data_IF_695553047864
#
_entry.id   IF_695553047864
#
_cell.length_a   1.000
_cell.length_b   1.000
_cell.length_c   1.000
_cell.angle_alpha   90.00
_cell.angle_beta   90.00
_cell.angle_gamma   90.00
#
_symmetry.space_group_name_H-M   'P 1'
#
loop_
_entity.id
_entity.type
_entity.pdbx_description
1 polymer ?
#
# COMPACT_ATOMS: atom_id res chain seq x y z
N UNK A 1 -9.29 -2.51 -22.34
CA UNK A 1 -9.34 -3.89 -21.47
C UNK A 1 -8.72 -3.51 -19.58
N UNK A 2 -8.14 -2.59 -19.42
CA UNK A 2 -7.84 -2.59 -17.64
C UNK A 2 -9.35 -1.59 -17.29
N UNK A 3 -10.12 -0.99 -18.01
CA UNK A 3 -11.13 -0.09 -17.59
C UNK A 3 -12.75 -0.50 -17.40
N UNK A 4 -12.81 -1.94 -18.77
CA UNK A 4 -13.53 -2.94 -18.26
C UNK A 4 -13.58 -4.04 -17.22
N UNK A 5 -12.43 -4.44 -17.05
CA UNK A 5 -11.84 -5.39 -16.03
C UNK A 5 -12.29 -4.51 -14.76
N UNK A 6 -12.17 -3.47 -14.25
CA UNK A 6 -12.14 -3.32 -13.39
C UNK A 6 -13.30 -2.24 -12.93
N UNK A 7 -14.50 -2.23 -13.81
CA UNK A 7 -15.51 -1.51 -13.45
C UNK A 7 -16.68 -2.53 -13.31
N UNK A 8 -16.27 -3.29 -14.67
CA UNK A 8 -17.68 -5.04 -14.60
C UNK A 8 -17.64 -5.87 -13.01
N UNK A 9 -16.43 -5.02 -12.27
CA UNK A 9 -16.56 -6.12 -10.71
C UNK A 9 -17.12 -5.20 -9.61
N UNK A 10 -16.79 -3.88 -9.94
CA UNK A 10 -17.01 -2.78 -9.05
C UNK A 10 -18.61 -1.69 -9.10
N UNK A 11 -18.98 -2.08 -10.62
CA UNK A 11 -20.63 -1.33 -10.93
C UNK A 11 -21.54 -2.80 -10.39
N UNK A 12 -21.46 -3.81 -10.62
CA UNK A 12 -22.12 -5.22 -10.28
C UNK A 12 -22.66 -4.64 -8.65
N UNK A 13 -21.75 -4.39 -7.60
CA UNK A 13 -21.62 -4.18 -6.47
C UNK A 13 -22.70 -2.86 -6.49
N UNK A 14 -23.33 -2.25 -7.48
CA UNK A 14 -24.08 -1.32 -7.55
C UNK A 14 -24.13 -0.20 -6.40
N UNK A 15 -22.70 0.70 -6.37
CA UNK A 15 -22.61 0.78 -5.33
C UNK A 15 -22.83 2.84 -5.47
N UNK A 16 -23.93 3.33 -4.70
CA UNK A 16 -24.00 4.84 -4.77
C UNK A 16 -22.63 5.88 -5.09
N UNK A 17 -21.73 5.61 -4.74
CA UNK A 17 -20.86 6.51 -5.32
C UNK A 17 -19.22 5.57 -5.20
N UNK A 18 -18.35 5.73 -6.03
CA UNK A 18 -17.13 5.03 -6.23
C UNK A 18 -15.69 6.24 -5.93
N UNK A 19 -14.73 5.77 -4.81
CA UNK A 19 -13.57 6.29 -5.39
C UNK A 19 -12.18 5.31 -6.03
N UNK A 20 -11.68 5.36 -7.36
CA UNK A 20 -10.92 4.86 -7.94
C UNK A 20 -9.12 5.17 -7.43
N UNK A 21 -8.65 4.86 -6.70
CA UNK A 21 -7.34 4.78 -6.85
C UNK A 21 -5.94 4.67 -7.71
N UNK A 22 -5.59 5.37 -8.36
CA UNK A 22 -4.90 5.24 -10.01
C UNK A 22 -3.61 5.63 -9.51
N UNK A 23 -2.74 4.36 -9.49
CA UNK A 23 -1.25 4.69 -9.07
C UNK A 23 -0.31 5.06 -10.31
N UNK A 24 0.55 6.16 -9.89
CA UNK A 24 1.67 6.08 -10.47
C UNK A 24 3.01 6.19 -10.18
N UNK A 25 3.76 5.68 -10.65
CA UNK A 25 5.19 5.24 -10.39
C UNK A 25 6.18 4.14 -10.59
N UNK A 26 7.38 4.07 -10.06
CA UNK A 26 8.41 2.32 -10.52
C UNK A 26 7.30 1.60 -10.08
N UNK A 27 6.71 1.39 -8.88
CA UNK A 27 5.63 -0.05 -8.78
C UNK A 27 4.01 0.35 -8.88
N UNK A 28 3.96 1.35 -9.94
CA UNK A 28 2.66 1.07 -10.81
C UNK A 28 2.58 0.20 -12.32
N UNK A 29 1.75 0.02 -12.14
CA UNK A 29 1.17 -0.43 -14.38
C UNK A 29 1.44 0.67 -14.83
N UNK A 30 0.74 1.89 -14.44
CA UNK A 30 1.02 3.44 -15.17
C UNK A 30 2.21 3.79 -15.07
N UNK A 31 3.43 4.05 -15.59
CA UNK A 31 5.11 4.46 -14.90
C UNK A 31 4.73 6.04 -15.56
N UNK A 32 3.92 6.53 -16.11
CA UNK A 32 3.90 7.97 -16.83
C UNK A 32 2.92 8.47 -16.11
N UNK A 33 3.02 10.04 -15.61
CA UNK A 33 1.52 10.70 -15.61
C UNK A 33 0.79 11.07 -16.51
N UNK A 34 0.75 10.85 -17.64
CA UNK A 34 -0.30 10.97 -19.11
C UNK A 34 -0.85 9.71 -19.03
N UNK A 35 -0.24 8.28 -19.20
CA UNK A 35 -0.67 7.17 -18.47
C UNK A 35 -1.92 6.83 -17.64
N UNK A 36 -1.25 7.39 -16.40
CA UNK A 36 -2.09 7.48 -15.56
C UNK A 36 -3.42 8.53 -15.15
N UNK A 37 -3.42 9.93 -15.94
CA UNK A 37 -4.16 10.39 -16.44
C UNK A 37 -5.15 10.09 -17.52
N UNK A 38 -4.82 9.19 -18.11
CA UNK A 38 -5.68 8.71 -19.39
C UNK A 38 -6.34 7.24 -18.93
N UNK A 39 -5.87 6.78 -18.28
CA UNK A 39 -6.44 5.63 -17.13
C UNK A 39 -7.70 6.05 -16.10
N UNK A 40 -6.90 7.33 -15.38
CA UNK A 40 -8.03 8.11 -14.74
C UNK A 40 -9.49 8.53 -15.67
N UNK A 41 -9.19 9.37 -16.75
CA UNK A 41 -10.12 9.89 -16.88
C UNK A 41 -11.14 8.69 -17.78
N UNK A 42 -10.44 7.73 -17.98
CA UNK A 42 -11.28 6.21 -19.06
C UNK A 42 -12.29 5.25 -17.97
N UNK A 43 -11.60 5.55 -16.54
CA UNK A 43 -12.43 5.01 -15.65
C UNK A 43 -13.31 5.89 -15.15
N UNK A 44 -13.31 7.04 -14.70
CA UNK A 44 -14.42 7.87 -13.95
C UNK A 44 -15.68 8.04 -15.25
N UNK A 45 -14.87 8.42 -16.49
CA UNK A 45 -16.39 8.62 -17.44
C UNK A 45 -16.98 7.25 -17.51
N UNK A 46 -16.38 6.37 -17.52
CA UNK A 46 -17.23 4.92 -18.04
C UNK A 46 -18.06 4.78 -16.62
N UNK A 47 -17.59 5.03 -15.32
CA UNK A 47 -18.75 4.92 -14.27
C UNK A 47 -19.98 5.65 -14.50
N UNK A 48 -19.21 6.65 -14.80
CA UNK A 48 -20.43 7.96 -14.83
C UNK A 48 -21.58 7.61 -15.69
N UNK A 49 -21.57 7.22 -16.89
CA UNK A 49 -22.19 6.84 -18.00
C UNK A 49 -22.90 5.66 -17.24
N UNK A 50 -22.40 4.66 -16.85
CA UNK A 50 -22.98 3.75 -16.15
C UNK A 50 -23.71 4.35 -14.90
N UNK A 51 -24.03 5.41 -14.97
CA UNK A 51 -24.50 5.85 -13.22
C UNK A 51 -24.48 6.05 -11.84
N UNK A 52 -23.02 5.86 -11.84
CA UNK A 52 -22.21 5.98 -10.83
C UNK A 52 -21.71 6.97 -10.55
N UNK A 53 -21.90 7.89 -9.71
CA UNK A 53 -20.84 9.18 -8.83
C UNK A 53 -19.70 8.42 -8.94
N UNK A 54 -18.15 8.98 -9.71
CA UNK A 54 -16.72 8.11 -9.48
C UNK A 54 -15.56 9.31 -9.89
N UNK A 55 -14.90 9.32 -8.58
CA UNK A 55 -14.11 9.93 -8.82
C UNK A 55 -12.66 8.96 -8.55
N UNK A 56 -12.12 9.57 -9.57
CA UNK A 56 -10.49 9.17 -9.52
C UNK A 56 -9.59 9.91 -8.89
N UNK A 57 -8.54 9.37 -8.20
CA UNK A 57 -7.55 10.18 -7.18
C UNK A 57 -5.85 9.01 -7.61
N UNK A 58 -5.33 10.31 -8.15
CA UNK A 58 -4.12 9.68 -8.89
C UNK A 58 -2.97 9.97 -7.65
N UNK A 59 -2.19 8.66 -7.43
CA UNK A 59 -1.44 8.69 -5.83
C UNK A 59 -0.03 7.98 -6.52
N UNK A 60 0.86 8.95 -5.88
CA UNK A 60 1.96 7.88 -5.97
C UNK A 60 2.51 6.40 -5.69
N UNK A 61 3.63 5.75 -6.63
CA UNK A 61 3.19 4.61 -6.17
C UNK A 61 5.13 4.79 -6.79
N UNK A 62 5.93 5.59 -6.38
CA UNK A 62 7.38 5.37 -6.55
C UNK A 62 8.01 4.74 -5.36
N UNK A 63 7.57 4.82 -4.07
CA UNK A 63 8.14 3.65 -3.86
C UNK A 63 7.21 2.78 -2.48
N UNK A 64 7.08 1.64 -1.70
CA UNK A 64 5.80 1.42 -1.01
C UNK A 64 4.81 2.11 -0.19
N UNK A 65 4.02 1.96 -0.10
CA UNK A 65 3.22 3.29 0.86
C UNK A 65 3.48 2.75 2.00
N UNK A 66 2.89 1.44 2.36
CA UNK A 66 3.63 0.83 3.71
C UNK A 66 5.27 0.86 4.39
N UNK A 67 6.02 0.98 5.14
CA UNK A 67 7.35 0.28 5.27
C UNK A 67 7.15 -1.22 5.15
N UNK A 68 6.36 -1.87 4.84
CA UNK A 68 6.41 -3.42 4.52
C UNK A 68 5.59 -3.50 3.05
N UNK A 69 6.04 -4.98 2.67
CA UNK A 69 5.23 -5.19 1.28
C UNK A 69 5.49 -6.94 1.93
N UNK A 70 4.21 -7.82 1.52
CA UNK A 70 4.31 -9.08 1.85
C UNK A 70 2.30 -9.34 2.10
N UNK A 71 2.00 -10.42 3.33
CA UNK A 71 0.83 -10.11 3.87
C UNK A 71 0.80 -10.39 4.99
N UNK A 72 1.59 -10.62 5.77
CA UNK A 72 1.22 -10.70 7.19
C UNK A 72 1.53 -9.11 7.90
N UNK A 73 2.82 -9.57 7.68
CA UNK A 73 3.76 -7.86 7.33
C UNK A 73 2.63 -6.71 7.23
N UNK A 74 2.09 -6.57 5.95
CA UNK A 74 0.98 -5.48 5.67
C UNK A 74 -0.15 -5.48 6.59
N UNK A 75 -0.33 -6.60 7.12
CA UNK A 75 -1.69 -6.31 8.15
C UNK A 75 -0.92 -6.33 9.59
N UNK A 76 0.03 -6.00 9.66
CA UNK A 76 0.46 -5.56 11.01
C UNK A 76 0.65 -3.91 10.86
N UNK A 77 1.34 -3.97 10.02
CA UNK A 77 1.16 -1.89 9.44
C UNK A 77 -0.24 -1.53 9.58
N UNK A 78 -1.17 -2.51 8.99
CA UNK A 78 -2.35 -2.04 9.00
C UNK A 78 -3.30 -2.09 10.44
N UNK A 79 -2.67 -2.74 11.53
CA UNK A 79 -2.88 -2.77 12.89
C UNK A 79 -2.26 -1.54 13.19
N UNK A 80 -0.79 -1.59 13.41
CA UNK A 80 -0.47 0.02 13.95
C UNK A 80 -0.89 1.20 13.79
N UNK A 81 -1.66 1.20 12.23
CA UNK A 81 -2.20 2.56 12.21
C UNK A 81 -3.55 2.35 12.78
N UNK A 82 -4.07 1.27 12.37
CA UNK A 82 -5.66 1.44 13.68
C UNK A 82 -5.25 1.53 15.24
N UNK A 83 -4.30 0.86 16.03
CA UNK A 83 -4.33 1.33 17.14
C UNK A 83 -3.61 2.11 17.66
N UNK A 84 -3.07 3.33 16.77
CA UNK A 84 -2.94 4.71 16.96
C UNK A 84 -1.38 4.17 17.09
N UNK A 85 -0.53 3.31 17.11
CA UNK A 85 0.75 3.19 17.23
C UNK A 85 1.85 4.18 16.19
N UNK A 86 0.90 4.40 15.04
CA UNK A 86 2.01 4.85 13.49
C UNK A 86 0.80 6.13 12.90
N UNK A 87 0.99 6.91 12.43
CA UNK A 87 0.67 7.50 11.69
C UNK A 87 1.78 8.02 10.22
N UNK A 88 1.26 8.13 9.25
CA UNK A 88 1.78 8.18 7.95
C UNK A 88 1.44 8.01 6.43
N UNK A 89 1.82 7.88 4.81
CA UNK A 89 1.27 8.18 4.29
C UNK A 89 -0.14 6.90 3.89
N UNK A 90 0.25 5.58 4.68
CA UNK A 90 -1.04 5.09 4.26
C UNK A 90 -2.70 5.52 5.47
N UNK A 91 -2.21 6.62 6.44
CA UNK A 91 -3.54 6.99 7.34
C UNK A 91 -3.73 8.47 6.20
N UNK A 92 -2.85 9.32 5.97
CA UNK A 92 -3.01 10.38 4.14
C UNK A 92 -3.81 9.66 3.68
N UNK A 93 -3.43 8.46 2.75
CA UNK A 93 -4.32 8.23 1.42
C UNK A 93 -5.99 8.09 1.76
N UNK A 94 -6.10 7.33 3.12
CA UNK A 94 -7.22 6.85 3.57
C UNK A 94 -8.40 7.71 3.84
N UNK A 95 -7.59 8.38 4.19
CA UNK A 95 -8.13 10.17 4.58
C UNK A 95 -8.43 11.14 3.53
N UNK A 96 -7.65 10.94 2.11
CA UNK A 96 -7.76 11.54 1.33
C UNK A 96 -9.16 10.65 0.36
N UNK A 97 -8.54 9.31 -0.10
CA UNK A 97 -9.58 8.41 -0.52
C UNK A 97 -11.23 8.50 0.15
N UNK A 98 -11.17 8.62 1.39
CA UNK A 98 -12.31 8.23 2.38
C UNK A 98 -13.40 9.66 1.99
N UNK A 99 -12.61 10.64 2.24
CA UNK A 99 -12.77 12.12 2.00
C UNK A 99 -13.88 12.23 0.80
N UNK A 100 -13.56 11.96 -0.57
CA UNK A 100 -14.03 12.06 -1.72
C UNK A 100 -15.44 10.93 -1.95
N UNK A 101 -14.73 10.03 -1.23
CA UNK A 101 -15.97 8.59 -1.13
C UNK A 101 -16.94 8.95 -0.15
N UNK A 102 -16.74 10.09 1.35
CA UNK A 102 -18.04 10.60 1.67
C UNK A 102 -18.74 11.81 1.29
N UNK A 103 -18.28 13.17 0.34
CA UNK A 103 -18.60 13.38 -0.70
C UNK A 103 -19.13 13.69 -1.78
N UNK A 104 -18.84 12.98 -2.17
CA UNK A 104 -19.47 11.73 -3.35
C UNK A 104 -20.61 11.07 -2.81
N UNK A 105 -20.77 10.16 -2.01
CA UNK A 105 -22.17 9.73 -1.28
C UNK A 105 -23.02 10.26 -0.58
N UNK A 106 -22.91 12.10 -0.72
CA UNK A 106 -23.38 12.88 0.10
C UNK A 106 -23.67 12.31 1.42
N UNK A 107 -22.81 12.00 2.25
CA UNK A 107 -22.66 11.88 3.50
C UNK A 107 -21.59 13.19 4.44
N UNK A 108 -20.91 13.97 3.67
CA UNK A 108 -20.31 15.14 3.77
C UNK A 108 -20.79 16.51 3.05
N UNK A 109 -20.56 17.37 3.70
CA UNK A 109 -20.69 18.63 2.65
C UNK A 109 -19.59 18.96 1.61
N UNK A 110 -18.62 18.62 1.86
CA UNK A 110 -17.35 18.60 0.60
C UNK A 110 -16.33 17.73 1.25
N UNK A 111 -15.14 17.49 -0.12
CA UNK A 111 -14.09 16.16 0.26
C UNK A 111 -13.36 16.85 1.45
N UNK A 112 -13.32 18.15 2.05
CA UNK A 112 -12.34 18.55 3.32
C UNK A 112 -13.26 17.94 4.22
N UNK A 113 -14.26 18.22 4.44
CA UNK A 113 -15.15 17.62 6.03
C UNK A 113 -15.29 16.49 5.69
N UNK A 114 -15.36 15.32 4.68
CA UNK A 114 -14.89 14.04 4.77
C UNK A 114 -13.97 13.89 5.36
N UNK A 115 -12.82 14.35 4.57
CA UNK A 115 -11.18 13.85 5.37
C UNK A 115 -10.93 14.04 6.32
N UNK A 116 -11.79 15.39 7.27
CA UNK A 116 -11.79 15.38 8.57
C UNK A 116 -12.33 14.32 9.31
N UNK A 117 -13.86 13.64 8.85
CA UNK A 117 -14.35 12.85 9.31
C UNK A 117 -13.54 11.51 9.50
N UNK A 118 -13.45 11.30 8.39
CA UNK A 118 -12.22 9.54 8.32
C UNK A 118 -11.14 10.33 9.42
N UNK A 119 -10.44 11.29 9.42
CA UNK A 119 -9.22 11.17 10.04
C UNK A 119 -9.64 11.22 11.75
N UNK A 120 -10.62 11.59 12.23
CA UNK A 120 -11.74 11.66 13.50
C UNK A 120 -11.65 10.29 13.63
N UNK A 121 -12.70 9.28 12.77
CA UNK A 121 -12.55 8.27 13.38
C UNK A 121 -11.38 7.18 13.30
N UNK A 122 -10.15 7.62 12.25
CA UNK A 122 -8.87 6.56 12.95
C UNK A 122 -8.24 7.31 13.69
N UNK A 123 -8.57 8.42 14.44
CA UNK A 123 -7.79 8.76 15.64
C UNK A 123 -8.55 8.43 17.01
N UNK A 124 -10.30 7.97 16.79
CA UNK A 124 -10.62 7.51 18.30
C UNK A 124 -10.96 5.98 18.30
N UNK A 125 -10.32 4.92 17.90
CA UNK A 125 -10.31 3.51 17.76
C UNK A 125 -11.24 2.95 17.31
N UNK A 126 -12.41 3.73 17.16
CA UNK A 126 -13.45 2.86 16.52
C UNK A 126 -13.47 2.15 15.49
N UNK A 127 -12.43 2.33 14.72
CA UNK A 127 -11.80 2.02 13.80
C UNK A 127 -11.62 0.53 13.63
N UNK A 128 -10.09 0.29 14.64
CA UNK A 128 -10.05 -1.00 15.37
C UNK A 128 -10.94 -1.72 15.46
N UNK A 129 -12.12 -1.02 16.52
CA UNK A 129 -13.13 -2.48 16.89
C UNK A 129 -13.72 -2.93 15.45
N UNK A 130 -14.38 -1.95 14.55
CA UNK A 130 -14.76 -2.41 13.74
C UNK A 130 -14.45 -3.41 12.80
N UNK A 131 -12.56 -2.84 12.29
CA UNK A 131 -12.31 -3.80 12.08
C UNK A 131 -12.01 -5.50 12.61
N UNK A 132 -11.79 -5.25 13.82
CA UNK A 132 -12.63 -6.85 14.61
C UNK A 132 -13.46 -7.41 14.37
N UNK A 133 -14.34 -6.38 14.47
CA UNK A 133 -15.70 -7.04 14.32
C UNK A 133 -15.80 -8.07 12.44
N UNK A 134 -15.25 -7.26 12.06
CA UNK A 134 -15.38 -7.79 10.49
C UNK A 134 -14.37 -9.08 10.41
N UNK A 135 -13.41 -8.81 11.25
CA UNK A 135 -12.27 -10.49 10.98
C UNK A 135 -13.14 -11.52 11.48
N UNK A 136 -14.09 -11.09 13.17
CA UNK A 136 -14.38 -12.35 13.49
C UNK A 136 -16.09 -13.20 12.87
N UNK A 137 -16.73 -11.68 12.06
CA UNK A 137 -17.70 -12.02 11.48
C UNK A 137 -17.37 -13.36 10.03
N UNK A 138 -15.98 -13.13 9.63
CA UNK A 138 -15.15 -13.78 8.41
C UNK A 138 -14.65 -15.04 8.91
N UNK A 139 -15.13 -15.38 10.46
CA UNK A 139 -14.52 -16.61 11.14
C UNK A 139 -12.91 -16.45 11.14
N UNK A 140 -12.06 -15.10 11.47
CA UNK A 140 -11.07 -15.39 11.88
C UNK A 140 -11.60 -15.14 13.26
N UNK A 141 -10.27 -14.90 14.17
CA UNK A 141 -10.20 -14.92 15.79
C UNK A 141 -10.87 -13.56 16.55
N UNK A 142 -11.80 -14.19 17.42
CA UNK A 142 -12.17 -13.18 18.36
C UNK A 142 -11.11 -12.39 19.16
N UNK A 143 -11.10 -11.18 19.39
CA UNK A 143 -9.94 -10.29 20.12
C UNK A 143 -8.86 -10.40 19.34
N UNK A 144 -9.08 -10.40 18.06
CA UNK A 144 -8.06 -10.09 17.37
C UNK A 144 -7.34 -8.93 17.23
N UNK A 145 -7.99 -8.01 17.41
CA UNK A 145 -7.59 -6.18 18.02
C UNK A 145 -6.44 -6.14 18.94
N UNK A 146 -7.19 -7.02 19.97
CA UNK A 146 -6.29 -6.79 21.16
C UNK A 146 -4.71 -7.85 21.39
N UNK A 147 -4.92 -8.66 19.92
CA UNK A 147 -3.78 -9.77 20.27
C UNK A 147 -3.21 -10.29 19.00
N UNK A 148 -3.15 -9.05 18.16
CA UNK A 148 -3.28 -9.31 16.48
C UNK A 148 -1.94 -9.74 16.36
N UNK A 149 -0.90 -9.68 16.98
CA UNK A 149 0.15 -9.57 16.50
C UNK A 149 1.04 -11.02 16.81
N UNK A 150 -0.13 -11.97 17.63
CA UNK A 150 -0.03 -13.44 17.97
C UNK A 150 -0.16 -14.70 16.69
N UNK A 151 -1.45 -13.84 15.97
CA UNK A 151 -2.50 -14.63 15.17
C UNK A 151 -1.31 -14.32 13.70
N UNK A 152 -0.69 -13.64 13.53
CA UNK A 152 0.01 -13.11 12.45
C UNK A 152 0.90 -14.32 12.22
N UNK A 153 1.40 -15.02 11.22
CA UNK A 153 2.41 -15.89 11.10
C UNK A 153 3.96 -15.31 10.62
N UNK A 154 5.11 -15.87 11.23
CA UNK A 154 6.26 -15.35 11.12
C UNK A 154 7.08 -16.15 10.32
N UNK A 155 7.87 -15.57 9.57
CA UNK A 155 8.51 -15.83 8.79
C UNK A 155 9.77 -16.71 9.60
N UNK A 156 10.76 -18.06 9.00
CA UNK A 156 11.80 -18.44 9.92
C UNK A 156 13.20 -17.63 9.71
N UNK A 157 13.49 -16.93 8.82
CA UNK A 157 14.46 -16.44 8.25
C UNK A 157 14.38 -14.95 8.48
N UNK A 158 14.80 -13.79 8.96
CA UNK A 158 14.83 -12.43 9.42
C UNK A 158 16.34 -11.91 9.23
N UNK A 159 16.51 -11.52 7.78
CA UNK A 159 17.46 -10.92 6.94
C UNK A 159 17.88 -9.57 6.86
N UNK A 160 18.98 -8.48 7.88
CA UNK A 160 18.72 -7.18 7.33
C UNK A 160 19.15 -7.20 5.97
N UNK A 161 18.97 -5.69 5.40
CA UNK A 161 19.80 -5.42 4.53
C UNK A 161 20.05 -4.56 4.27
N UNK A 162 21.96 -4.19 5.03
CA UNK A 162 22.35 -3.17 5.11
C UNK A 162 22.93 -2.11 4.11
N UNK A 163 23.44 -0.84 4.01
CA UNK A 163 23.50 -0.14 3.03
C UNK A 163 24.92 -0.28 3.02
N UNK A 164 25.46 -0.50 1.03
CA UNK A 164 26.90 -0.77 1.07
C UNK A 164 27.62 0.38 1.28
N UNK A 165 27.07 1.89 1.19
CA UNK A 165 27.60 3.14 1.48
C UNK A 165 26.38 3.80 2.06
N UNK A 166 27.17 5.20 2.60
CA UNK A 166 26.51 6.53 3.24
C UNK A 166 25.75 6.80 2.18
N UNK A 167 24.42 7.53 2.25
CA UNK A 167 23.56 8.60 1.60
C UNK A 167 22.46 8.66 1.49
N UNK A 168 21.83 9.46 0.43
CA UNK A 168 20.13 9.62 0.33
C UNK A 168 19.34 8.37 -0.69
N UNK A 169 18.32 7.99 -0.11
CA UNK A 169 17.82 6.95 -0.87
C UNK A 169 16.86 7.87 -2.03
N UNK A 170 17.20 7.83 -3.10
CA UNK A 170 17.70 8.27 -3.95
C UNK A 170 16.47 7.94 -5.38
N UNK A 171 16.06 6.41 -5.18
CA UNK A 171 15.09 5.92 -5.99
C UNK A 171 14.83 4.30 -5.33
N UNK A 172 13.66 4.11 -5.24
CA UNK A 172 12.95 2.74 -5.09
C UNK A 172 12.22 2.40 -6.46
N UNK A 173 13.12 1.00 -6.85
CA UNK A 173 12.34 0.34 -7.80
C UNK A 173 10.96 -0.82 -7.40
N UNK A 174 9.98 -0.50 -6.97
CA UNK A 174 9.19 -0.95 -6.54
C UNK A 174 8.19 -2.49 -7.37
N UNK A 175 8.22 -2.28 -8.78
CA UNK A 175 8.39 -3.38 -9.36
C UNK A 175 9.72 -4.94 -8.92
N UNK A 176 10.95 -4.32 -8.75
CA UNK A 176 11.35 -4.99 -8.17
C UNK A 176 11.35 -5.52 -6.99
N UNK A 177 10.93 -4.96 -6.01
CA UNK A 177 10.71 -5.68 -4.42
C UNK A 177 9.75 -6.07 -4.71
N UNK A 178 8.63 -5.99 -5.64
CA UNK A 178 7.27 -6.58 -5.69
C UNK A 178 7.84 -8.10 -6.23
N UNK A 179 8.90 -8.11 -7.14
CA UNK A 179 9.17 -9.41 -7.48
C UNK A 179 10.12 -10.26 -6.78
N UNK A 180 10.75 -9.62 -5.84
CA UNK A 180 11.08 -10.14 -4.72
C UNK A 180 10.21 -10.91 -3.97
N UNK A 181 9.16 -10.49 -3.71
CA UNK A 181 8.47 -10.66 -2.65
C UNK A 181 7.49 -11.78 -3.17
N UNK A 182 7.48 -12.09 -4.58
CA UNK A 182 6.66 -13.18 -5.44
C UNK A 182 8.02 -14.22 -5.14
N UNK A 183 9.00 -14.02 -5.27
CA UNK A 183 10.04 -15.06 -5.29
C UNK A 183 10.26 -15.50 -3.70
N UNK A 184 10.11 -15.21 -2.93
CA UNK A 184 10.01 -15.37 -2.09
C UNK A 184 8.92 -16.34 -1.20
N UNK A 185 7.88 -16.40 -2.07
CA UNK A 185 6.67 -16.99 -1.94
C UNK A 185 5.45 -16.37 -1.22
N UNK A 186 5.65 -15.01 -1.10
CA UNK A 186 4.26 -13.99 -0.78
C UNK A 186 3.16 -13.38 -1.84
N UNK A 187 3.66 -13.78 -3.06
CA UNK A 187 2.71 -14.16 -3.82
C UNK A 187 3.16 -15.02 -5.23
N UNK A 188 1.97 -15.29 -5.82
CA UNK A 188 1.93 -16.18 -7.15
C UNK A 188 2.70 -15.48 -8.39
N UNK A 189 3.55 -17.16 -8.73
CA UNK A 189 3.65 -16.89 -9.99
C UNK A 189 3.05 -17.36 -11.01
N UNK A 190 2.47 -18.60 -10.94
CA UNK A 190 1.44 -19.02 -11.76
C UNK A 190 0.18 -18.94 -10.73
N UNK A 191 -0.89 -19.38 -11.77
CA UNK A 191 -2.36 -19.42 -10.71
C UNK A 191 -2.07 -20.03 -9.27
N UNK A 192 -1.73 -21.57 -9.67
CA UNK A 192 -1.80 -22.57 -9.12
C UNK A 192 -0.61 -22.49 -7.17
N UNK A 193 -0.22 -21.31 -7.46
CA UNK A 193 1.03 -21.25 -6.58
C UNK A 193 0.30 -21.21 -5.04
N UNK A 194 0.65 -21.74 -3.69
CA UNK A 194 0.22 -21.19 -2.29
C UNK A 194 1.25 -20.12 -2.11
N UNK A 195 0.61 -19.43 -1.76
CA UNK A 195 1.08 -18.16 -0.95
C UNK A 195 1.68 -18.39 0.66
N UNK A 196 2.85 -18.36 0.49
CA UNK A 196 3.52 -18.00 2.28
C UNK A 196 3.09 -16.61 3.05
N UNK A 197 2.37 -16.54 3.80
CA UNK A 197 2.07 -15.11 4.43
C UNK A 197 2.82 -14.44 5.46
N UNK A 198 4.00 -15.74 5.73
CA UNK A 198 4.82 -14.90 6.44
C UNK A 198 5.83 -14.55 5.99
N UNK A 199 5.88 -14.16 4.70
CA UNK A 199 7.32 -13.90 3.91
C UNK A 199 7.20 -12.76 3.53
N UNK A 200 8.04 -11.82 3.35
CA UNK A 200 8.18 -10.08 2.62
C UNK A 200 9.46 -9.65 2.76
N UNK A 201 8.57 -7.83 3.17
CA UNK A 201 10.02 -7.74 3.29
C UNK A 201 9.21 -6.08 4.34
N UNK A 202 10.11 -5.98 5.28
CA UNK A 202 9.32 -4.74 6.61
C UNK A 202 10.81 -4.19 6.16
N UNK A 203 10.39 -2.91 7.52
CA UNK A 203 11.61 -1.62 7.92
C UNK A 203 12.20 -1.10 6.38
N UNK A 204 11.67 -1.20 5.44
CA UNK A 204 11.56 -0.28 4.28
C UNK A 204 12.00 1.37 4.09
N UNK A 205 13.39 1.68 3.97
CA UNK A 205 13.68 3.08 3.80
C UNK A 205 12.77 3.51 2.87
N UNK A 206 12.36 4.95 3.33
CA UNK A 206 11.65 6.16 2.41
C UNK A 206 12.55 6.55 1.80
N UNK A 207 12.12 7.10 0.42
CA UNK A 207 12.77 8.20 -0.49
C UNK A 207 13.12 9.41 0.59
N UNK A 208 14.31 9.33 0.18
CA UNK A 208 15.00 11.00 0.46
C UNK A 208 15.52 10.56 2.04
N UNK A 209 15.16 9.65 2.94
CA UNK A 209 15.61 8.71 4.31
C UNK A 209 17.37 8.96 3.87
N UNK A 210 17.65 9.57 4.71
CA UNK A 210 19.67 9.59 4.89
C UNK A 210 19.95 8.21 5.47
N UNK A 211 21.26 7.61 4.79
CA UNK A 211 21.87 6.77 5.48
C UNK A 211 23.22 6.28 5.63
N UNK A 212 23.41 5.04 6.92
CA UNK A 212 25.04 5.88 6.73
C UNK A 212 25.24 4.35 6.05
N UNK A 213 27.14 4.09 5.88
CA UNK A 213 26.89 2.79 5.35
C UNK A 213 26.95 1.91 6.92
N UNK A 214 26.14 0.28 6.03
CA UNK A 214 25.44 -0.40 7.25
C UNK A 214 24.66 -0.35 8.25
N UNK A 215 23.75 0.62 8.09
CA UNK A 215 22.26 0.77 8.00
C UNK A 215 21.31 0.15 7.57
N UNK A 216 20.54 -0.18 7.98
CA UNK A 216 19.30 -1.45 7.00
C UNK A 216 18.28 -0.36 6.04
N UNK A 217 18.67 -0.72 5.22
CA UNK A 217 17.86 -0.79 4.31
C UNK A 217 16.57 -0.92 4.38
N UNK A 218 16.37 -2.34 4.36
CA UNK A 218 15.01 -3.59 4.77
C UNK A 218 15.22 -4.32 5.89
N UNK A 219 14.35 -5.12 6.21
CA UNK A 219 14.46 -7.07 6.61
C UNK A 219 13.79 -7.40 5.53
N UNK A 220 14.13 -8.48 5.31
CA UNK A 220 13.53 -9.71 4.78
C UNK A 220 13.41 -10.91 5.53
N UNK A 221 12.07 -11.00 5.67
CA UNK A 221 11.34 -12.07 5.84
C UNK A 221 11.62 -13.76 4.95
N UNK A 222 11.72 -14.50 5.20
CA UNK A 222 11.92 -15.97 3.95
C UNK A 222 11.86 -16.94 4.93
N UNK A 223 11.23 -18.00 4.24
CA UNK A 223 11.21 -19.65 4.92
C UNK A 223 12.48 -20.25 5.08
N UNK A 224 13.27 -19.78 4.26
CA UNK A 224 14.82 -20.60 3.96
C UNK A 224 16.09 -19.79 3.56
N UNK A 225 17.05 -19.89 4.21
CA UNK A 225 18.21 -19.11 4.44
C UNK A 225 18.57 -19.01 2.51
N UNK A 226 18.94 -19.84 1.80
CA UNK A 226 19.25 -19.35 0.39
C UNK A 226 18.25 -18.34 -0.49
N UNK A 227 16.89 -18.60 0.01
CA UNK A 227 15.86 -17.50 -0.28
C UNK A 227 16.14 -16.11 0.20
N UNK A 228 16.25 -15.86 1.29
CA UNK A 228 16.73 -14.80 2.42
C UNK A 228 18.31 -13.95 1.53
N UNK A 229 18.90 -15.01 1.13
CA UNK A 229 19.73 -14.48 0.65
C UNK A 229 20.03 -13.58 -1.01
N UNK A 230 19.12 -14.44 -1.68
CA UNK A 230 18.23 -14.24 -2.56
C UNK A 230 17.32 -12.45 -2.47
N UNK A 231 16.89 -12.38 -2.07
CA UNK A 231 15.74 -11.41 -1.90
C UNK A 231 17.06 -10.08 -1.40
N UNK A 232 17.81 -10.61 -0.34
CA UNK A 232 18.92 -9.70 0.30
C UNK A 232 19.40 -8.57 -1.16
N UNK A 233 19.85 -9.54 -1.88
CA UNK A 233 20.49 -8.93 -3.15
C UNK A 233 19.86 -8.31 -4.09
N UNK A 234 18.62 -8.53 -4.26
CA UNK A 234 17.18 -8.22 -5.35
C UNK A 234 16.96 -7.03 -4.41
N UNK A 235 16.44 -6.75 -2.90
CA UNK A 235 16.45 -5.38 -2.26
C UNK A 235 17.64 -4.81 -2.21
N UNK A 236 19.00 -4.94 -2.24
CA UNK A 236 19.68 -4.20 -2.56
C UNK A 236 19.94 -3.55 -3.79
N UNK A 237 19.82 -4.21 -4.88
CA UNK A 237 19.86 -3.66 -5.99
C UNK A 237 18.61 -2.68 -6.44
N UNK A 238 17.74 -2.73 -6.11
CA UNK A 238 16.42 -2.00 -6.37
C UNK A 238 16.26 -0.52 -5.28
N UNK A 239 17.09 -0.76 -4.44
CA UNK A 239 17.25 0.62 -4.06
C UNK A 239 18.65 1.23 -3.82
N UNK A 240 18.26 2.22 -4.84
CA UNK A 240 19.23 3.68 -5.21
C UNK A 240 19.52 4.80 -3.78
N UNK A 241 21.23 4.75 -4.34
CA UNK A 241 21.82 5.56 -3.32
C UNK A 241 22.45 6.77 -3.92
N UNK A 242 22.19 8.31 -3.46
CA UNK A 242 22.63 9.32 -3.86
C UNK A 242 23.40 10.10 -3.18
N UNK A 243 24.16 11.22 -3.27
CA UNK A 243 25.39 11.68 -2.47
C UNK A 243 24.63 13.52 -1.58
N UNK A 244 23.34 13.88 -2.68
CA UNK A 244 22.22 14.42 -2.60
C UNK A 244 20.85 14.32 -2.41
N UNK A 245 20.15 14.96 -0.96
CA UNK A 245 18.54 14.14 -1.21
C UNK A 245 17.91 14.29 -2.53
N UNK A 246 17.13 13.50 -3.45
CA UNK A 246 16.31 13.54 -4.06
C UNK A 246 15.04 14.45 -3.82
N UNK A 247 14.61 14.77 -5.42
CA UNK A 247 13.18 15.57 -4.94
C UNK A 247 12.20 14.41 -4.41
N UNK A 248 11.07 14.55 -3.34
CA UNK A 248 9.87 13.48 -3.06
C UNK A 248 8.74 14.20 -4.16
N UNK A 249 8.16 13.15 -4.29
CA UNK A 249 6.83 12.76 -4.94
C UNK A 249 5.93 13.50 -3.68
N UNK A 250 4.75 13.96 -4.42
CA UNK A 250 3.65 14.42 -3.34
C UNK A 250 2.82 13.07 -3.12
N UNK A 251 2.11 12.35 -2.43
CA UNK A 251 1.55 11.30 -2.23
C UNK A 251 -0.21 11.06 -3.45
N UNK A 252 -0.87 12.33 -3.50
CA UNK A 252 -1.81 12.75 -4.08
C UNK A 252 -1.22 13.41 -5.45
N UNK A 253 -1.19 13.27 -6.60
CA UNK A 253 -1.04 14.17 -7.39
C UNK A 253 -2.46 15.13 -8.05
N UNK A 254 -3.37 14.45 -7.91
CA UNK A 254 -4.52 14.89 -9.22
C UNK A 254 -5.68 14.33 -8.63
N UNK A 255 -6.73 15.09 -9.09
CA UNK A 255 -8.03 14.28 -8.35
C UNK A 255 -8.81 14.47 -9.76
N UNK A 256 -9.84 13.48 -10.55
CA UNK A 256 -10.41 13.98 -11.42
C UNK A 256 -11.60 12.87 -11.44
N UNK A 257 -12.65 13.68 -11.86
CA UNK A 257 -14.31 13.23 -11.38
C UNK A 257 -15.27 14.73 -11.51
#
# INVERSE_FOLDING_TARGET
LITASILSKKLAASPDALVLDVKVGSGAFMKSAEDARALAVALTETAVAAGCRTTAVISDMSQPLAPALGNALEVAEVMRVLTGETAGPLVQICVALGGVLLADAGLAGDVQEGADRIAAALAGGQVAERFGRMVAAQGGPVAFVDAWARFLPEATVIREVAAPVSGYVSAIDGEALGLAVVRLGGGRQVEGDLVDPAVGLSGIVRLGDRVTKGAALAQVHAAREDSARAAEKAVRAAITLSDTPPLRPELIRERIG
#
